data_IF_234714286293
#
_entry.id   IF_234714286293
#
_cell.length_a   1.000
_cell.length_b   1.000
_cell.length_c   1.000
_cell.angle_alpha   90.00
_cell.angle_beta   90.00
_cell.angle_gamma   90.00
#
_symmetry.space_group_name_H-M   'P 1'
#
loop_
_entity.id
_entity.type
_entity.pdbx_description
1 polymer ?
#
# COMPACT_ATOMS: atom_id res chain seq x y z
N UNK A 1 31.42 -2.90 28.75
CA UNK A 1 30.14 -2.71 27.85
C UNK A 1 30.94 -2.47 26.36
N UNK A 2 29.87 -3.58 25.42
CA UNK A 2 29.85 -3.25 24.22
C UNK A 2 28.03 -2.91 23.94
N UNK A 3 28.62 -1.73 22.88
CA UNK A 3 27.01 -1.28 22.52
C UNK A 3 26.61 -2.47 21.42
N UNK A 4 25.47 -3.10 22.14
CA UNK A 4 24.56 -3.70 20.85
C UNK A 4 24.25 -2.77 19.82
N UNK A 5 24.65 -2.66 18.80
CA UNK A 5 23.46 -2.24 17.77
C UNK A 5 23.10 -3.03 17.47
N UNK A 6 21.30 -3.02 18.11
CA UNK A 6 20.37 -3.56 16.75
C UNK A 6 20.18 -3.24 15.90
N UNK A 7 20.83 -3.57 14.76
CA UNK A 7 20.40 -3.17 13.64
C UNK A 7 18.74 -3.21 13.57
N UNK A 8 17.85 -2.56 13.72
CA UNK A 8 16.74 -2.72 13.34
C UNK A 8 16.23 -2.94 12.15
N UNK A 9 15.74 -4.17 12.32
CA UNK A 9 15.24 -4.36 10.77
C UNK A 9 14.94 -3.71 9.43
N UNK A 10 15.80 -3.27 9.06
CA UNK A 10 15.30 -2.69 7.50
C UNK A 10 14.22 -2.81 7.05
N UNK A 11 13.77 -1.59 7.09
CA UNK A 11 11.87 -1.25 6.85
C UNK A 11 11.58 -1.24 5.62
N UNK A 12 11.71 -2.62 4.96
CA UNK A 12 11.49 -3.16 3.61
C UNK A 12 10.48 -2.53 3.15
N UNK A 13 10.40 -0.85 2.58
CA UNK A 13 9.35 -1.13 1.97
C UNK A 13 8.69 -1.78 1.52
N UNK A 14 7.09 -2.00 1.98
CA UNK A 14 6.48 -3.34 1.15
C UNK A 14 6.07 -2.70 -0.55
N UNK A 15 5.64 -1.47 -0.86
CA UNK A 15 5.54 -0.87 -1.83
C UNK A 15 5.74 0.70 -1.61
N UNK A 16 5.89 1.68 -2.10
CA UNK A 16 5.93 2.84 -1.70
C UNK A 16 5.01 3.16 -2.62
N UNK A 17 5.16 2.56 -4.03
CA UNK A 17 4.13 3.29 -5.28
C UNK A 17 3.99 2.55 -6.06
N UNK A 18 2.92 1.59 -6.23
CA UNK A 18 2.38 0.75 -7.06
C UNK A 18 1.18 0.54 -8.26
N UNK A 19 1.42 1.15 -9.06
CA UNK A 19 0.54 1.24 -10.72
C UNK A 19 0.38 0.14 -11.21
N UNK A 20 -1.37 -0.34 -11.38
CA UNK A 20 -1.34 -1.89 -12.47
C UNK A 20 -2.51 -1.22 -12.68
N UNK A 21 -2.10 -1.46 -14.51
CA UNK A 21 -3.54 -1.66 -15.43
C UNK A 21 -4.25 -2.97 -15.14
N UNK A 22 -5.08 -3.05 -15.31
CA UNK A 22 -6.24 -3.76 -15.17
C UNK A 22 -7.64 -3.71 -16.56
N UNK A 23 -7.72 -5.04 -17.23
CA UNK A 23 -8.68 -5.25 -18.19
C UNK A 23 -9.98 -5.20 -17.40
N UNK A 24 -10.24 -5.25 -16.16
CA UNK A 24 -11.64 -5.35 -15.08
C UNK A 24 -11.34 -4.43 -13.81
N UNK A 25 -11.70 -3.25 -13.98
CA UNK A 25 -10.92 -2.52 -12.69
C UNK A 25 -12.04 -2.87 -11.33
N UNK A 26 -12.99 -3.18 -11.75
CA UNK A 26 -14.07 -3.78 -10.19
C UNK A 26 -13.97 -4.95 -9.43
N UNK A 27 -13.47 -6.15 -10.78
CA UNK A 27 -12.25 -7.43 -10.25
C UNK A 27 -11.49 -6.75 -9.67
N UNK A 28 -10.30 -6.22 -9.91
CA UNK A 28 -9.13 -5.44 -9.25
C UNK A 28 -9.53 -4.87 -8.12
N UNK A 29 -10.17 -3.56 -7.64
CA UNK A 29 -10.75 -3.53 -6.75
C UNK A 29 -11.26 -4.72 -5.75
N UNK A 30 -12.08 -5.56 -6.48
CA UNK A 30 -12.01 -6.93 -5.37
C UNK A 30 -11.24 -7.69 -4.34
N UNK A 31 -10.14 -7.32 -5.47
CA UNK A 31 -9.37 -7.99 -4.53
C UNK A 31 -8.56 -7.42 -4.18
N UNK A 32 -7.97 -6.33 -4.43
CA UNK A 32 -6.82 -5.53 -3.95
C UNK A 32 -7.61 -5.05 -2.32
N UNK A 33 -8.62 -4.07 -2.62
CA UNK A 33 -9.34 -3.85 -1.58
C UNK A 33 -9.37 -4.31 0.19
N UNK A 34 -9.50 -5.59 -0.05
CA UNK A 34 -9.99 -6.08 1.18
C UNK A 34 -8.60 -6.14 2.18
N UNK A 35 -7.69 -5.88 1.14
CA UNK A 35 -6.11 -6.72 1.91
C UNK A 35 -5.25 -5.08 2.04
N UNK A 36 -5.61 -3.80 1.19
CA UNK A 36 -4.91 -2.45 1.43
C UNK A 36 -6.23 -1.79 2.46
N UNK A 37 -7.37 -1.92 3.15
CA UNK A 37 -8.40 -1.75 4.06
C UNK A 37 -7.87 -2.61 5.12
N UNK A 38 -6.98 -3.41 5.22
CA UNK A 38 -7.07 -4.59 6.38
C UNK A 38 -5.57 -3.94 6.56
N UNK A 39 -4.67 -3.15 5.86
CA UNK A 39 -3.46 -2.36 6.17
C UNK A 39 -3.35 -1.34 6.62
N UNK A 40 -5.33 -0.44 6.91
CA UNK A 40 -5.31 0.57 7.25
C UNK A 40 -5.15 1.93 6.27
N UNK A 41 -5.48 1.47 4.82
CA UNK A 41 -4.96 1.86 3.24
C UNK A 41 -5.71 2.63 2.79
N UNK A 42 -6.05 3.47 2.61
CA UNK A 42 -7.49 4.35 2.20
C UNK A 42 -7.62 4.36 0.92
N UNK A 43 -8.83 4.04 0.06
CA UNK A 43 -9.33 4.04 -1.03
C UNK A 43 -9.60 5.38 -1.35
N UNK A 44 -9.15 5.93 -2.45
CA UNK A 44 -9.95 7.31 -3.83
C UNK A 44 -9.80 6.80 -5.06
N UNK A 45 -11.24 7.08 -5.37
CA UNK A 45 -11.65 6.94 -6.78
C UNK A 45 -11.83 7.99 -7.45
N UNK A 46 -11.34 7.33 -9.18
CA UNK A 46 -10.95 8.48 -10.25
C UNK A 46 -11.86 8.13 -11.21
N UNK A 47 -11.98 8.92 -12.15
CA UNK A 47 -12.68 8.40 -13.34
C UNK A 47 -11.70 7.37 -13.97
N UNK A 48 -12.30 5.64 -14.10
CA UNK A 48 -11.60 4.68 -14.65
C UNK A 48 -10.35 4.04 -13.96
N UNK A 49 -10.57 4.67 -12.76
CA UNK A 49 -9.01 4.58 -11.83
C UNK A 49 -9.35 4.41 -10.32
N UNK A 50 -8.75 3.66 -9.63
CA UNK A 50 -8.49 3.65 -8.30
C UNK A 50 -7.25 3.57 -7.51
N UNK A 51 -7.14 4.17 -6.66
CA UNK A 51 -5.72 4.50 -5.98
C UNK A 51 -5.82 4.25 -4.58
N UNK A 52 -4.72 3.65 -3.76
CA UNK A 52 -4.85 3.63 -2.18
C UNK A 52 -3.83 4.40 -1.25
N UNK A 53 -3.67 4.94 -0.67
CA UNK A 53 -2.66 6.14 0.17
C UNK A 53 -3.34 5.85 1.39
N UNK A 54 -1.94 6.36 2.23
CA UNK A 54 -2.21 6.30 3.35
C UNK A 54 -1.64 8.03 4.19
N UNK A 55 -2.91 8.57 4.84
CA UNK A 55 -2.48 9.80 5.08
C UNK A 55 -1.93 10.63 5.15
N UNK A 56 -0.54 9.74 5.99
CA UNK A 56 0.87 9.95 6.54
C UNK A 56 1.99 10.56 5.32
N UNK A 57 1.48 9.64 4.44
CA UNK A 57 2.33 10.35 2.74
C UNK A 57 1.80 11.30 2.42
N UNK A 58 2.25 12.73 2.90
CA UNK A 58 2.15 13.92 2.01
C UNK A 58 3.32 14.47 1.63
#
# INVERSE_FOLDING_TARGET
>A
MPATASAGLDRMPVFDHLGVSVDDLARGIAQFHPVLHALGIERHDAEGSVSWQRDDET
#
